data_IF_109500455644
#
_entry.id   IF_109500455644
#
_cell.length_a   1.000
_cell.length_b   1.000
_cell.length_c   1.000
_cell.angle_alpha   90.00
_cell.angle_beta   90.00
_cell.angle_gamma   90.00
#
_symmetry.space_group_name_H-M   'P 1'
#
loop_
_entity.id
_entity.type
_entity.pdbx_description
1 polymer ?
#
# COMPACT_ATOMS: atom_id res chain seq x y z
N UNK A 1 -9.11 -14.50 35.94
CA UNK A 1 -9.00 -13.70 35.23
C UNK A 1 -9.96 -14.32 34.38
N UNK A 2 -10.65 -13.00 33.63
CA UNK A 2 -11.83 -13.38 32.45
C UNK A 2 -10.66 -14.21 31.56
N UNK A 3 -11.46 -15.52 30.73
CA UNK A 3 -11.03 -16.04 29.97
C UNK A 3 -11.94 -16.35 28.78
N UNK A 4 -12.07 -16.02 27.27
CA UNK A 4 -12.95 -16.07 26.04
C UNK A 4 -12.52 -17.21 26.51
N UNK A 5 -13.81 -17.93 25.69
CA UNK A 5 -14.31 -19.24 25.30
C UNK A 5 -13.67 -19.52 24.30
N UNK A 6 -13.23 -20.91 23.83
CA UNK A 6 -11.51 -21.61 22.72
C UNK A 6 -12.39 -20.84 21.97
N UNK A 7 -13.91 -21.38 21.65
CA UNK A 7 -14.90 -20.98 20.22
C UNK A 7 -14.11 -19.66 19.67
N UNK A 8 -15.05 -18.87 20.25
CA UNK A 8 -15.08 -17.52 20.58
C UNK A 8 -13.20 -16.74 20.48
N UNK A 9 -12.32 -17.90 20.81
CA UNK A 9 -11.06 -16.67 20.40
C UNK A 9 -10.44 -17.29 18.77
N UNK A 10 -10.76 -18.41 18.41
CA UNK A 10 -10.74 -19.19 17.42
C UNK A 10 -11.48 -18.50 16.75
N UNK A 11 -12.53 -17.91 16.76
CA UNK A 11 -13.35 -17.27 16.23
C UNK A 11 -12.74 -15.47 15.51
N UNK A 12 -12.48 -15.26 17.13
CA UNK A 12 -11.36 -13.51 16.77
C UNK A 12 -9.88 -13.80 16.06
N UNK A 13 -9.54 -14.68 16.11
CA UNK A 13 -8.05 -15.02 15.21
C UNK A 13 -8.33 -15.10 14.18
N UNK A 14 -9.35 -15.73 13.65
CA UNK A 14 -9.54 -15.84 12.05
C UNK A 14 -10.07 -14.58 11.65
N UNK A 15 -10.95 -14.21 12.14
CA UNK A 15 -11.18 -12.15 11.82
C UNK A 15 -10.08 -11.32 11.46
N UNK A 16 -9.19 -11.37 12.52
CA UNK A 16 -7.52 -10.93 12.30
C UNK A 16 -6.67 -11.08 10.96
N UNK A 17 -6.73 -12.85 11.10
CA UNK A 17 -5.81 -13.28 9.89
C UNK A 17 -6.64 -13.25 8.41
N UNK A 18 -8.11 -13.22 8.77
CA UNK A 18 -8.79 -12.91 7.46
C UNK A 18 -9.06 -11.34 6.86
N UNK A 19 -9.19 -10.62 7.60
CA UNK A 19 -8.88 -8.48 7.37
C UNK A 19 -7.24 -8.41 7.06
N UNK A 20 -6.34 -9.08 7.95
CA UNK A 20 -4.79 -8.90 7.61
C UNK A 20 -4.45 -8.93 6.04
N UNK A 21 -5.51 -10.67 5.85
CA UNK A 21 -5.32 -10.86 4.02
C UNK A 21 -5.82 -10.49 3.14
N UNK A 22 -7.19 -9.93 3.60
CA UNK A 22 -7.85 -8.86 2.70
C UNK A 22 -7.17 -7.54 2.71
N UNK A 23 -6.71 -6.85 3.67
CA UNK A 23 -6.08 -5.41 3.84
C UNK A 23 -4.72 -5.77 2.54
N UNK A 24 -3.77 -6.31 2.92
CA UNK A 24 -2.79 -6.86 2.12
C UNK A 24 -2.73 -7.44 0.68
N UNK A 25 -3.88 -7.86 0.11
CA UNK A 25 -4.56 -7.91 -0.90
C UNK A 25 -4.85 -6.78 -1.10
N UNK A 26 -5.77 -6.16 -0.86
CA UNK A 26 -6.38 -4.74 -1.40
C UNK A 26 -5.24 -3.49 -1.54
N UNK A 27 -3.97 -3.51 -1.02
CA UNK A 27 -3.08 -2.73 -1.01
C UNK A 27 -1.80 -3.08 -2.12
N UNK A 28 -1.91 -4.46 -2.08
CA UNK A 28 -1.51 -4.73 -3.81
C UNK A 28 -1.84 -4.86 -4.89
N UNK A 29 -3.50 -4.74 -4.57
CA UNK A 29 -4.30 -4.40 -6.14
C UNK A 29 -4.03 -2.89 -6.42
N UNK A 30 -4.20 -2.71 -5.19
CA UNK A 30 -3.94 -1.02 -5.41
C UNK A 30 -2.19 -0.22 -6.28
N UNK A 31 -1.17 -1.44 -5.45
CA UNK A 31 0.07 -1.07 -6.09
C UNK A 31 0.12 -1.87 -7.96
N UNK A 32 -0.75 -2.67 -8.18
CA UNK A 32 -0.69 -3.21 -9.50
C UNK A 32 -1.79 -2.05 -9.98
N UNK A 33 -2.20 -1.19 -9.71
CA UNK A 33 -2.95 -0.32 -10.81
C UNK A 33 -1.87 0.68 -12.16
N UNK A 34 -2.23 0.21 -13.15
CA UNK A 34 -1.17 0.77 -13.99
C UNK A 34 -1.94 2.04 -14.64
N UNK A 35 -1.08 2.97 -15.28
CA UNK A 35 -1.12 3.82 -15.67
C UNK A 35 -2.38 3.49 -16.83
N UNK A 36 -3.72 3.83 -17.06
CA UNK A 36 -5.03 4.14 -18.14
C UNK A 36 -5.91 2.80 -17.68
N UNK A 37 -5.35 2.18 -16.89
CA UNK A 37 -6.71 1.07 -16.22
C UNK A 37 -6.87 1.23 -14.65
N UNK A 38 -7.62 2.37 -14.65
CA UNK A 38 -8.06 2.51 -13.03
C UNK A 38 -8.93 1.89 -12.60
N UNK A 39 -8.88 0.26 -12.38
CA UNK A 39 -10.36 -0.48 -11.88
C UNK A 39 -9.85 -0.26 -10.68
N UNK A 40 -10.89 0.46 -9.67
CA UNK A 40 -10.27 0.61 -8.25
C UNK A 40 -11.70 -0.54 -7.34
N UNK A 41 -12.63 -0.76 -8.16
CA UNK A 41 -13.92 -1.78 -7.66
C UNK A 41 -13.10 -2.79 -6.46
N UNK A 42 -11.65 -3.54 -6.90
CA UNK A 42 -11.75 -4.82 -6.69
C UNK A 42 -11.04 -4.56 -4.65
N UNK A 43 -10.16 -3.32 -5.27
CA UNK A 43 -9.22 -2.51 -4.17
C UNK A 43 -10.09 -2.10 -2.95
N UNK A 44 -11.52 -1.29 -3.77
CA UNK A 44 -12.31 -1.08 -2.68
C UNK A 44 -13.16 -2.01 -1.80
N UNK A 45 -13.38 -2.62 -2.32
CA UNK A 45 -14.05 -4.02 -2.09
C UNK A 45 -12.63 -4.66 -0.86
N UNK A 46 -11.85 -5.09 -1.54
CA UNK A 46 -11.04 -5.69 -0.22
C UNK A 46 -10.44 -5.05 0.84
N UNK A 47 -10.15 -3.39 0.65
CA UNK A 47 -9.98 -2.71 1.50
C UNK A 47 -10.83 -2.40 2.68
N UNK A 48 -12.13 -1.76 2.28
CA UNK A 48 -13.33 -1.71 3.32
C UNK A 48 -13.74 -3.01 4.03
N UNK A 49 -13.68 -4.20 3.26
CA UNK A 49 -14.09 -4.96 4.32
C UNK A 49 -12.79 -5.50 4.81
N UNK A 50 -11.27 -5.60 4.88
CA UNK A 50 -10.63 -5.79 5.71
C UNK A 50 -10.50 -4.72 7.09
N UNK A 51 -10.61 -3.71 6.56
CA UNK A 51 -10.71 -2.13 7.65
C UNK A 51 -11.98 -2.58 8.86
N UNK A 52 -13.06 -2.87 8.25
CA UNK A 52 -14.18 -3.32 8.89
C UNK A 52 -13.83 -4.20 10.28
N UNK A 53 -13.24 -5.57 9.55
CA UNK A 53 -13.40 -6.37 9.76
C UNK A 53 -12.01 -6.04 11.14
N UNK A 54 -11.00 -5.65 10.76
CA UNK A 54 -9.47 -5.21 11.85
C UNK A 54 -10.45 -4.46 13.35
N UNK A 55 -11.06 -3.40 12.78
CA UNK A 55 -11.51 -2.62 13.72
C UNK A 55 -12.48 -3.26 14.64
N UNK A 56 -13.69 -3.84 14.18
CA UNK A 56 -14.65 -4.70 14.66
C UNK A 56 -13.85 -5.87 15.67
N UNK A 57 -13.11 -6.49 15.09
CA UNK A 57 -11.98 -7.40 16.09
C UNK A 57 -11.22 -6.90 16.98
N UNK A 58 -10.95 -5.89 16.68
CA UNK A 58 -10.64 -4.45 18.04
C UNK A 58 -11.11 -4.18 18.96
N UNK A 59 -12.05 -3.81 18.18
CA UNK A 59 -13.77 -3.34 19.50
C UNK A 59 -13.89 -4.51 20.40
N UNK A 60 -13.73 -5.90 19.93
CA UNK A 60 -14.50 -7.42 20.59
C UNK A 60 -13.13 -7.43 21.71
N UNK A 61 -11.94 -7.23 21.31
CA UNK A 61 -10.36 -7.17 22.05
C UNK A 61 -10.60 -5.81 23.40
N UNK A 62 -10.89 -4.96 22.73
CA UNK A 62 -10.81 -3.86 24.32
C UNK A 62 -11.74 -3.70 24.75
N UNK A 63 -13.19 -4.05 24.35
CA UNK A 63 -14.31 -4.69 24.73
C UNK A 63 -14.03 -5.40 26.07
N UNK A 64 -13.78 -6.18 25.46
CA UNK A 64 -13.27 -7.75 26.56
C UNK A 64 -12.18 -7.24 27.54
N UNK A 65 -11.12 -6.57 27.51
CA UNK A 65 -10.13 -5.81 28.11
C UNK A 65 -10.83 -4.84 29.62
N UNK A 66 -11.96 -4.24 28.87
CA UNK A 66 -12.87 -3.45 30.01
C UNK A 66 -13.76 -3.75 30.76
N UNK A 67 -14.46 -5.17 30.33
CA UNK A 67 -15.88 -5.57 30.60
C UNK A 67 -15.20 -6.76 31.39
N UNK A 68 -14.80 -7.35 31.34
CA UNK A 68 -14.35 -9.17 31.60
C UNK A 68 -15.23 -9.98 30.70
N UNK A 69 -16.32 -9.49 29.28
CA UNK A 69 -16.76 -9.82 28.48
C UNK A 69 -16.72 -9.41 27.10
N UNK A 70 -16.92 -10.29 26.27
CA UNK A 70 -17.19 -10.26 24.86
C UNK A 70 -18.37 -9.05 24.56
N UNK A 71 -18.17 -8.32 23.51
CA UNK A 71 -19.65 -7.58 23.17
C UNK A 71 -20.74 -8.59 22.62
N UNK A 72 -22.00 -8.14 22.75
CA UNK A 72 -23.15 -8.96 22.21
C UNK A 72 -23.37 -8.33 20.95
N UNK A 73 -24.38 -9.48 20.31
CA UNK A 73 -24.66 -9.08 18.76
C UNK A 73 -25.33 -7.94 18.88
N UNK A 74 -26.18 -7.26 19.78
CA UNK A 74 -26.66 -5.90 19.52
C UNK A 74 -25.76 -5.12 19.17
N UNK A 75 -24.54 -4.75 20.27
CA UNK A 75 -23.46 -3.58 20.36
C UNK A 75 -23.16 -4.04 18.77
N UNK A 76 -22.42 -5.16 18.43
CA UNK A 76 -21.38 -5.17 17.33
C UNK A 76 -22.70 -4.64 15.83
N UNK A 77 -24.37 -4.55 16.06
CA UNK A 77 -24.66 -4.59 14.90
C UNK A 77 -24.90 -3.07 15.39
N UNK A 78 -25.25 -2.53 15.89
CA UNK A 78 -25.18 -1.00 16.01
C UNK A 78 -23.77 -0.25 15.99
N UNK A 79 -23.23 -0.49 15.86
CA UNK A 79 -21.55 -0.05 15.23
C UNK A 79 -21.86 0.24 13.56
N UNK A 80 -22.34 -0.71 13.17
CA UNK A 80 -22.52 -0.65 11.45
C UNK A 80 -21.80 -1.07 10.62
N UNK A 81 -21.33 -0.23 9.29
CA UNK A 81 -20.45 -0.57 8.39
C UNK A 81 -19.05 0.46 8.08
N UNK A 82 -19.49 1.66 8.86
CA UNK A 82 -18.80 2.81 9.11
C UNK A 82 -17.86 3.14 9.50
N UNK A 83 -16.23 2.99 8.63
CA UNK A 83 -15.32 3.04 9.05
C UNK A 83 -14.71 4.10 10.14
N UNK A 84 -15.80 5.13 9.86
CA UNK A 84 -15.14 6.55 10.76
C UNK A 84 -15.47 6.17 11.85
N UNK A 85 -17.18 5.76 12.23
CA UNK A 85 -17.67 5.43 13.59
C UNK A 85 -17.08 4.20 14.27
N UNK A 86 -16.32 3.13 13.52
CA UNK A 86 -15.74 2.67 14.00
C UNK A 86 -14.27 2.72 14.38
N UNK A 87 -13.64 3.91 13.63
CA UNK A 87 -12.32 4.30 14.78
C UNK A 87 -12.94 5.12 15.75
N UNK A 88 -13.95 5.91 15.53
CA UNK A 88 -14.36 6.96 16.90
C UNK A 88 -14.46 5.49 18.04
N UNK A 89 -15.46 4.98 17.93
CA UNK A 89 -15.57 3.81 18.89
C UNK A 89 -14.12 3.39 19.78
N UNK A 90 -13.10 3.09 18.92
CA UNK A 90 -12.06 2.66 19.23
C UNK A 90 -11.29 4.15 19.83
N UNK A 91 -11.18 5.34 19.57
CA UNK A 91 -10.74 6.39 20.29
C UNK A 91 -11.19 6.74 21.35
N UNK A 92 -12.30 6.34 21.40
CA UNK A 92 -13.29 7.19 22.45
C UNK A 92 -13.35 5.92 23.79
N UNK A 93 -13.04 4.88 23.32
CA UNK A 93 -13.44 3.61 24.40
C UNK A 93 -12.40 2.68 24.46
N UNK A 94 -11.18 2.49 23.39
CA UNK A 94 -10.53 1.53 23.13
C UNK A 94 -9.10 1.58 23.17
N UNK A 95 -8.77 3.15 22.76
CA UNK A 95 -7.72 3.50 22.86
C UNK A 95 -6.43 3.46 23.66
N UNK A 96 -5.25 3.33 23.85
CA UNK A 96 -4.78 4.12 25.09
C UNK A 96 -3.47 4.83 24.84
N UNK A 97 -3.01 6.15 25.77
CA UNK A 97 -2.49 6.71 25.69
C UNK A 97 -1.08 6.92 26.17
N UNK A 98 -0.72 5.47 26.86
CA UNK A 98 0.00 5.37 27.63
C UNK A 98 2.02 5.71 27.45
N UNK A 99 1.87 7.08 28.56
CA UNK A 99 3.44 7.31 28.57
C UNK A 99 4.41 7.78 27.19
N UNK A 100 4.15 6.85 25.90
CA UNK A 100 5.16 7.84 24.81
C UNK A 100 4.63 8.33 24.11
N UNK A 101 5.35 9.49 23.19
CA UNK A 101 5.26 10.87 22.55
C UNK A 101 4.52 10.07 20.75
N UNK A 102 4.79 8.86 20.70
CA UNK A 102 4.61 7.79 19.52
C UNK A 102 3.16 7.54 19.81
N UNK A 103 2.01 7.46 20.86
CA UNK A 103 0.91 7.42 21.11
C UNK A 103 0.14 8.33 20.57
N UNK A 104 0.86 9.98 21.09
CA UNK A 104 0.21 10.58 21.07
C UNK A 104 0.06 11.00 19.31
N UNK A 105 1.47 11.18 18.73
CA UNK A 105 1.39 11.27 17.15
C UNK A 105 0.46 10.69 16.66
N UNK A 106 0.30 9.25 17.32
CA UNK A 106 -0.37 7.99 16.33
C UNK A 106 -2.05 8.36 16.84
N UNK A 107 -2.62 9.15 18.04
CA UNK A 107 -3.49 9.65 18.21
C UNK A 107 -3.85 10.92 17.19
N UNK A 108 -3.10 12.05 17.19
CA UNK A 108 -3.40 13.07 16.68
C UNK A 108 -3.81 12.36 14.70
N UNK A 109 -2.90 11.77 14.07
CA UNK A 109 -3.10 11.39 13.27
C UNK A 109 -4.43 10.63 12.58
N UNK A 110 -5.03 10.06 14.09
CA UNK A 110 -5.74 9.12 13.78
C UNK A 110 -7.18 10.01 13.68
N UNK A 111 -6.91 10.71 14.75
CA UNK A 111 -8.00 12.12 14.71
C UNK A 111 -8.26 13.03 13.74
N UNK A 112 -6.98 13.70 13.38
CA UNK A 112 -7.14 14.78 12.53
C UNK A 112 -6.46 14.80 11.33
N UNK A 113 -5.58 13.55 10.58
CA UNK A 113 -5.39 13.51 9.23
C UNK A 113 -6.70 13.61 8.28
N UNK A 114 -6.60 14.75 7.39
CA UNK A 114 -7.81 14.55 6.60
C UNK A 114 -7.84 13.73 5.15
N UNK A 115 -6.35 13.12 5.28
CA UNK A 115 -6.51 11.90 4.16
C UNK A 115 -6.63 10.83 4.18
N UNK A 116 -6.80 10.65 6.11
CA UNK A 116 -7.27 8.97 6.41
C UNK A 116 -8.92 9.62 6.45
N UNK A 117 -9.45 10.51 6.55
CA UNK A 117 -10.92 10.57 6.74
C UNK A 117 -11.19 10.88 5.72
N UNK A 118 -10.60 11.39 4.57
CA UNK A 118 -11.39 11.24 3.01
C UNK A 118 -11.49 9.41 2.33
N UNK A 119 -10.28 8.90 2.62
CA UNK A 119 -10.22 7.47 2.57
C UNK A 119 -10.85 6.87 3.29
N UNK A 120 -11.09 7.10 4.50
CA UNK A 120 -12.30 6.25 5.39
C UNK A 120 -13.99 6.50 4.74
N UNK A 121 -14.10 7.65 4.17
CA UNK A 121 -15.47 8.11 3.50
C UNK A 121 -15.68 6.86 2.27
N UNK A 122 -14.42 7.55 1.50
CA UNK A 122 -14.66 6.99 0.30
C UNK A 122 -14.92 5.08 0.57
N UNK A 123 -14.01 4.36 1.36
CA UNK A 123 -14.25 3.39 1.29
C UNK A 123 -15.76 2.88 2.05
N UNK A 124 -15.76 3.99 3.43
CA UNK A 124 -17.41 3.21 4.01
C UNK A 124 -18.52 3.30 2.98
N UNK A 125 -18.94 4.31 2.42
CA UNK A 125 -20.13 4.92 1.13
C UNK A 125 -19.70 4.10 0.16
N UNK A 126 -18.49 3.19 -0.64
CA UNK A 126 -18.16 2.25 -1.59
C UNK A 126 -19.24 0.93 -0.96
N UNK A 127 -18.49 0.32 0.67
CA UNK A 127 -19.20 -0.32 1.53
C UNK A 127 -20.88 -0.45 1.74
N UNK A 128 -21.09 0.52 1.18
CA UNK A 128 -22.94 0.86 1.88
C UNK A 128 -23.84 0.37 0.70
N UNK A 129 -23.53 1.47 -0.25
CA UNK A 129 -24.53 1.90 -1.33
C UNK A 129 -24.01 2.27 -2.67
N UNK A 130 -22.73 2.60 -3.23
CA UNK A 130 -21.84 2.91 -4.27
C UNK A 130 -21.91 1.52 -4.79
N UNK A 131 -21.73 0.50 -4.49
CA UNK A 131 -21.17 -0.74 -4.98
C UNK A 131 -22.16 -0.71 -6.57
N UNK A 132 -23.80 -0.44 -6.31
CA UNK A 132 -24.40 -0.25 -7.03
C UNK A 132 -24.81 0.70 -7.99
N UNK A 133 -24.19 2.08 -7.66
CA UNK A 133 -24.39 3.21 -8.20
C UNK A 133 -24.86 3.27 -9.74
N UNK A 134 -24.26 2.89 -10.71
CA UNK A 134 -24.64 2.34 -11.63
C UNK A 134 -26.33 2.51 -11.96
N UNK A 135 -26.76 1.16 -11.41
CA UNK A 135 -28.11 0.88 -11.30
C UNK A 135 -29.01 1.74 -11.02
N UNK A 136 -28.24 2.35 -9.16
CA UNK A 136 -29.53 3.66 -9.33
C UNK A 136 -30.05 4.56 -10.33
N UNK A 137 -29.03 5.26 -11.57
CA UNK A 137 -28.90 5.94 -12.48
C UNK A 137 -30.07 5.47 -13.04
N UNK A 138 -29.81 3.90 -13.63
CA UNK A 138 -30.11 3.25 -14.37
C UNK A 138 -32.20 3.05 -14.29
N UNK A 139 -32.24 3.07 -12.57
CA UNK A 139 -33.42 2.94 -12.57
C UNK A 139 -34.50 4.26 -11.88
N UNK A 140 -33.43 5.19 -12.13
CA UNK A 140 -33.80 6.77 -11.44
C UNK A 140 -34.59 6.08 -10.18
N UNK A 141 -33.56 5.76 -9.46
CA UNK A 141 -33.70 5.73 -7.91
C UNK A 141 -33.35 7.14 -7.30
N UNK A 142 -34.25 7.50 -6.90
CA UNK A 142 -34.63 9.20 -5.85
C UNK A 142 -33.57 9.01 -4.73
N UNK A 143 -33.15 7.42 -4.20
CA UNK A 143 -31.80 7.63 -3.30
C UNK A 143 -30.87 7.17 -3.53
N UNK A 144 -30.34 7.87 -4.39
CA UNK A 144 -28.61 7.72 -5.33
C UNK A 144 -27.78 8.33 -4.07
N UNK A 145 -26.76 7.31 -3.90
CA UNK A 145 -25.43 7.10 -3.29
C UNK A 145 -24.70 8.02 -3.42
N UNK A 146 -23.20 8.26 -2.84
CA UNK A 146 -22.02 9.31 -4.07
C UNK A 146 -21.66 8.24 -4.83
N UNK A 147 -21.12 9.10 -6.17
CA UNK A 147 -20.59 8.68 -6.98
C UNK A 147 -18.69 9.00 -6.51
N UNK A 148 -18.44 7.52 -5.57
CA UNK A 148 -17.43 7.08 -5.41
C UNK A 148 -16.56 6.68 -6.41
N UNK A 149 -16.11 7.06 -7.66
CA UNK A 149 -15.36 7.25 -8.25
C UNK A 149 -15.15 8.39 -9.04
N UNK A 150 -16.00 9.43 -9.21
CA UNK A 150 -15.61 10.66 -9.31
C UNK A 150 -15.37 11.35 -8.21
N UNK A 151 -15.69 11.12 -7.07
CA UNK A 151 -14.77 11.44 -5.83
C UNK A 151 -13.84 11.11 -5.73
N UNK A 152 -13.24 9.95 -6.17
CA UNK A 152 -11.87 9.06 -5.55
C UNK A 152 -11.11 10.09 -6.82
N UNK A 153 -11.27 10.32 -7.67
CA UNK A 153 -11.00 11.61 -9.06
C UNK A 153 -10.79 12.49 -8.50
N UNK A 154 -11.19 12.99 -7.77
CA UNK A 154 -11.12 13.84 -7.00
C UNK A 154 -9.99 14.29 -6.44
N UNK A 155 -10.42 13.40 -5.54
CA UNK A 155 -9.08 12.95 -4.08
C UNK A 155 -7.63 13.19 -4.63
N UNK A 156 -7.62 12.15 -5.93
CA UNK A 156 -6.16 11.75 -6.76
C UNK A 156 -5.90 13.23 -7.34
N UNK A 157 -6.61 13.90 -7.77
CA UNK A 157 -6.15 15.27 -8.37
C UNK A 157 -5.94 16.44 -7.30
N UNK A 158 -6.60 16.26 -6.11
CA UNK A 158 -6.30 16.86 -4.93
C UNK A 158 -4.60 16.74 -4.65
N UNK A 159 -4.70 15.49 -4.05
CA UNK A 159 -3.30 14.72 -4.07
C UNK A 159 -2.09 15.44 -5.16
N UNK A 160 -2.17 15.17 -6.38
CA UNK A 160 -1.01 16.02 -7.45
C UNK A 160 -1.16 17.49 -6.95
N UNK A 161 -2.02 18.26 -6.60
CA UNK A 161 -1.94 19.38 -6.70
C UNK A 161 -0.65 19.61 -5.06
N UNK A 162 -1.32 18.84 -3.98
CA UNK A 162 -0.29 19.28 -2.82
C UNK A 162 1.36 18.22 -2.97
N UNK A 163 1.06 18.22 -3.68
CA UNK A 163 2.48 17.10 -4.22
C UNK A 163 3.63 17.74 -5.82
N UNK A 164 2.58 18.72 -5.67
CA UNK A 164 3.24 19.57 -6.65
C UNK A 164 3.78 19.12 -7.83
N UNK A 165 3.22 17.87 -8.72
CA UNK A 165 3.08 17.10 -9.76
C UNK A 165 2.53 18.25 -11.02
N UNK A 166 3.84 18.44 -11.46
CA UNK A 166 4.24 19.77 -12.82
C UNK A 166 2.72 19.37 -13.66
N UNK A 167 2.20 20.38 -14.36
CA UNK A 167 0.94 19.82 -15.47
C UNK A 167 1.88 19.31 -16.47
N UNK A 168 2.51 19.54 -16.76
CA UNK A 168 3.90 18.63 -18.19
C UNK A 168 3.95 17.33 -17.88
N UNK A 169 3.99 17.28 -16.69
CA UNK A 169 4.12 15.58 -15.82
C UNK A 169 2.48 15.17 -16.34
N UNK A 170 1.75 15.29 -15.95
CA UNK A 170 -0.04 14.97 -15.60
C UNK A 170 -0.20 14.63 -17.29
N UNK A 171 -0.04 15.48 -18.14
CA UNK A 171 -0.47 15.63 -19.49
C UNK A 171 0.17 14.16 -20.07
N UNK A 172 1.58 14.27 -19.86
CA UNK A 172 2.36 13.25 -20.63
C UNK A 172 2.14 12.02 -20.44
N UNK A 173 1.77 11.14 -21.80
CA UNK A 173 1.81 10.09 -21.64
C UNK A 173 3.23 9.06 -20.78
N UNK A 174 4.32 9.58 -21.05
CA UNK A 174 5.30 8.80 -20.26
C UNK A 174 5.61 8.97 -19.13
N UNK A 175 5.05 10.31 -18.55
CA UNK A 175 5.14 10.59 -17.02
C UNK A 175 4.09 9.80 -16.02
N UNK A 176 2.87 9.92 -17.17
CA UNK A 176 1.43 9.18 -16.60
C UNK A 176 1.43 7.88 -15.29
N UNK A 177 2.37 7.02 -15.66
CA UNK A 177 2.97 6.17 -14.51
C UNK A 177 3.62 6.76 -13.32
N UNK A 178 4.46 7.16 -13.43
CA UNK A 178 5.27 8.03 -12.32
C UNK A 178 4.02 8.91 -10.99
N UNK A 179 3.28 9.48 -12.12
CA UNK A 179 2.29 9.95 -11.63
C UNK A 179 0.94 9.34 -10.63
N UNK A 180 0.84 8.07 -11.26
CA UNK A 180 0.33 7.45 -10.66
C UNK A 180 0.36 6.58 -9.41
N UNK A 181 1.85 6.86 -9.40
CA UNK A 181 2.99 6.05 -8.21
C UNK A 181 3.15 6.10 -7.15
N UNK A 182 2.90 7.92 -7.53
CA UNK A 182 3.19 8.59 -6.45
C UNK A 182 1.89 9.26 -5.56
N UNK A 183 1.00 8.85 -6.37
CA UNK A 183 -0.64 9.04 -5.54
C UNK A 183 -0.97 7.81 -4.84
N UNK A 184 -0.21 6.83 -5.26
CA UNK A 184 -0.65 5.28 -4.43
C UNK A 184 0.45 5.20 -3.67
N UNK A 185 1.46 5.72 -3.49
CA UNK A 185 2.51 5.66 -2.65
C UNK A 185 1.91 6.31 -1.33
N UNK A 186 1.31 7.57 -1.86
CA UNK A 186 0.94 8.92 -0.84
C UNK A 186 -0.49 7.81 -0.02
N UNK A 187 -1.08 7.18 -0.76
CA UNK A 187 -2.06 6.47 -0.56
C UNK A 187 -1.64 5.09 1.27
N UNK A 188 -0.72 4.32 0.34
CA UNK A 188 -0.24 3.70 1.45
C UNK A 188 0.38 3.86 2.16
N UNK A 189 0.80 5.09 2.62
CA UNK A 189 1.76 5.48 3.43
C UNK A 189 0.75 6.22 4.58
N UNK A 190 -1.06 6.31 3.82
CA UNK A 190 -1.53 6.77 4.95
C UNK A 190 -2.37 6.00 5.53
N UNK A 191 -2.75 4.21 4.99
CA UNK A 191 -3.05 2.87 5.17
C UNK A 191 -2.46 2.38 6.57
N UNK A 192 -0.95 2.48 6.15
CA UNK A 192 -0.04 1.63 6.52
C UNK A 192 0.41 2.80 8.10
N UNK A 193 0.24 3.85 8.21
CA UNK A 193 0.18 4.93 9.53
C UNK A 193 -0.94 4.28 10.05
N UNK A 194 -2.12 4.31 9.80
CA UNK A 194 -3.40 3.72 10.49
C UNK A 194 -3.23 2.37 10.86
N UNK A 195 -2.97 1.34 10.36
CA UNK A 195 -2.60 0.20 10.43
C UNK A 195 -1.61 -0.03 11.69
N UNK A 196 -0.54 0.71 11.50
CA UNK A 196 0.60 0.93 12.90
C UNK A 196 0.11 1.75 13.77
N UNK A 197 -0.49 2.52 13.94
CA UNK A 197 -1.13 3.36 14.99
C UNK A 197 -2.08 2.22 16.24
N UNK A 198 -2.55 1.43 14.97
CA UNK A 198 -3.93 0.58 15.73
C UNK A 198 -3.08 -0.98 15.99
N UNK A 199 -2.17 -0.97 15.27
CA UNK A 199 -1.28 -2.42 15.59
C UNK A 199 -0.51 -2.26 17.12
N UNK A 200 0.30 -0.97 17.11
CA UNK A 200 1.37 -0.80 18.17
C UNK A 200 0.51 -1.02 19.60
N UNK A 201 -1.04 -1.17 19.77
CA UNK A 201 -1.69 -0.99 21.15
C UNK A 201 -1.58 -2.30 21.39
N UNK A 202 -1.33 -3.38 20.34
CA UNK A 202 -1.44 -4.66 20.57
C UNK A 202 -0.01 -5.36 21.23
N UNK A 203 0.86 -4.41 20.26
CA UNK A 203 2.57 -5.41 20.30
C UNK A 203 3.11 -5.00 21.36
N UNK A 204 2.34 -3.39 22.23
CA UNK A 204 3.06 -3.03 23.10
C UNK A 204 2.29 -3.52 24.63
N UNK A 205 1.34 -4.48 23.97
CA UNK A 205 0.19 -4.54 25.80
C UNK A 205 -0.52 -3.82 26.19
N UNK A 206 -0.84 -2.64 24.95
CA UNK A 206 -1.61 -1.67 25.92
C UNK A 206 -3.33 -2.31 25.91
N UNK A 207 -3.52 -3.72 25.38
CA UNK A 207 -4.58 -4.16 25.09
C UNK A 207 -4.56 -5.54 26.24
N UNK A 208 -3.53 -5.69 26.69
CA UNK A 208 -3.15 -7.07 27.61
C UNK A 208 -3.20 -8.51 26.67
N UNK A 209 -2.39 -9.52 27.19
CA UNK A 209 -1.67 -10.25 27.29
C UNK A 209 -2.73 -11.49 26.03
N UNK A 210 -3.76 -11.23 25.84
CA UNK A 210 -4.70 -12.61 25.14
C UNK A 210 -4.69 -11.86 23.72
N UNK A 211 -4.99 -10.41 23.92
CA UNK A 211 -4.85 -9.20 22.79
C UNK A 211 -3.95 -9.76 21.84
N UNK A 212 -2.87 -9.43 22.52
CA UNK A 212 -1.29 -9.52 22.13
C UNK A 212 -0.80 -10.81 21.09
N UNK A 213 -0.98 -11.83 21.40
CA UNK A 213 -1.18 -13.21 21.26
C UNK A 213 -1.97 -13.53 20.32
N UNK A 214 -3.09 -13.13 20.30
CA UNK A 214 -4.08 -12.85 18.72
C UNK A 214 -3.79 -12.13 17.65
N UNK A 215 -3.36 -11.04 18.16
CA UNK A 215 -2.70 -10.43 16.16
C UNK A 215 -1.42 -10.39 16.32
N UNK A 216 -0.47 -11.20 16.89
CA UNK A 216 1.18 -11.02 16.65
C UNK A 216 1.22 -11.56 15.32
N UNK A 217 0.39 -12.70 15.03
CA UNK A 217 0.99 -13.46 13.56
C UNK A 217 0.36 -12.54 12.34
N UNK A 218 -0.96 -11.48 12.91
CA UNK A 218 -1.57 -11.24 12.09
C UNK A 218 -0.96 -9.24 11.78
N UNK A 219 -0.69 -8.75 12.59
CA UNK A 219 -0.45 -7.35 12.46
C UNK A 219 1.00 -7.17 12.87
N UNK A 220 1.91 -7.67 13.43
CA UNK A 220 3.14 -7.61 14.20
C UNK A 220 3.94 -6.65 13.13
N UNK A 221 3.89 -6.97 11.83
CA UNK A 221 4.43 -6.19 10.77
C UNK A 221 4.42 -4.78 10.70
N UNK A 222 3.12 -4.54 10.74
CA UNK A 222 2.40 -3.28 11.03
C UNK A 222 3.04 -2.31 11.93
N UNK A 223 2.83 -2.61 13.32
CA UNK A 223 3.33 -2.28 14.19
C UNK A 223 4.71 -1.85 14.74
N UNK A 224 4.96 -2.40 13.72
CA UNK A 224 7.17 -1.90 13.44
C UNK A 224 7.30 -1.55 12.61
N UNK A 225 6.60 -0.80 11.75
CA UNK A 225 6.33 0.01 11.08
C UNK A 225 6.90 1.52 11.69
N UNK A 226 7.82 2.43 11.34
CA UNK A 226 8.31 3.31 11.63
C UNK A 226 8.61 4.56 10.28
N UNK A 227 8.54 5.89 10.73
CA UNK A 227 8.58 6.66 9.32
C UNK A 227 9.64 6.22 8.35
N UNK A 228 10.56 5.51 8.51
CA UNK A 228 11.75 5.25 7.53
C UNK A 228 11.43 4.23 6.75
N UNK A 229 10.75 3.25 7.18
CA UNK A 229 10.04 2.32 6.42
C UNK A 229 8.51 2.39 6.04
N UNK A 230 8.00 3.59 6.45
CA UNK A 230 6.25 3.67 5.73
C UNK A 230 6.73 3.65 4.28
N UNK A 231 5.29 3.53 3.57
CA UNK A 231 5.09 3.21 1.98
C UNK A 231 6.10 2.56 1.67
N UNK A 232 7.25 1.90 2.15
CA UNK A 232 8.09 0.79 1.15
C UNK A 232 8.04 -0.27 1.17
N UNK A 233 6.78 -0.61 1.73
CA UNK A 233 6.22 -2.25 1.76
C UNK A 233 5.63 -3.09 0.18
N UNK A 234 6.63 -3.90 -0.01
CA UNK A 234 5.72 -4.36 -1.47
C UNK A 234 4.67 -5.41 -1.16
N UNK A 235 3.65 -4.78 -1.56
CA UNK A 235 2.16 -6.02 -1.56
C UNK A 235 2.00 -6.48 -2.44
N UNK A 236 2.30 -6.02 -3.41
CA UNK A 236 2.03 -6.88 -4.99
C UNK A 236 2.38 -8.04 -4.62
N UNK A 237 3.33 -9.06 -3.84
CA UNK A 237 3.47 -10.23 -3.63
C UNK A 237 2.29 -11.08 -3.14
N UNK A 238 1.35 -10.37 -2.30
CA UNK A 238 0.18 -11.13 -1.85
C UNK A 238 -0.85 -11.30 -3.19
N UNK A 239 -0.71 -10.46 -4.09
CA UNK A 239 -1.77 -10.67 -5.00
C UNK A 239 -1.26 -12.05 -6.01
N UNK A 240 -2.54 -12.34 -6.44
CA UNK A 240 -2.23 -13.79 -8.17
C UNK A 240 -1.91 -12.80 -8.56
N UNK A 241 -2.45 -12.17 -9.58
CA UNK A 241 -1.90 -11.11 -10.51
C UNK A 241 -0.51 -11.04 -10.48
N UNK A 242 0.30 -10.52 -9.23
CA UNK A 242 1.52 -10.43 -10.07
C UNK A 242 2.51 -11.75 -9.94
N UNK A 243 2.07 -12.79 -9.01
CA UNK A 243 2.60 -14.11 -9.17
C UNK A 243 2.61 -14.84 -10.43
N UNK A 244 1.35 -14.72 -11.34
CA UNK A 244 0.69 -15.32 -12.13
C UNK A 244 1.46 -14.48 -13.84
N UNK A 245 1.51 -13.36 -13.49
CA UNK A 245 2.40 -12.00 -14.92
C UNK A 245 3.50 -12.88 -14.79
N UNK A 246 3.56 -12.92 -16.26
CA UNK A 246 4.86 -13.40 -16.67
C UNK A 246 5.56 -11.93 -17.03
N UNK A 247 6.30 -11.53 -15.56
CA UNK A 247 7.37 -10.74 -16.30
C UNK A 247 8.33 -10.46 -17.40
N UNK A 248 8.33 -9.60 -18.21
CA UNK A 248 9.28 -9.00 -19.54
C UNK A 248 10.31 -8.59 -19.40
N UNK A 249 11.38 -9.91 -18.45
CA UNK A 249 12.42 -9.42 -18.57
C UNK A 249 13.59 -10.41 -18.74
N UNK A 250 15.00 -9.93 -19.28
CA UNK A 250 16.02 -10.79 -19.23
C UNK A 250 17.14 -11.52 -18.28
N UNK A 251 17.00 -12.44 -17.91
CA UNK A 251 18.01 -13.40 -17.38
C UNK A 251 19.31 -13.32 -17.95
N UNK A 252 20.43 -12.54 -17.07
CA UNK A 252 21.72 -12.56 -17.86
C UNK A 252 22.51 -13.73 -18.30
N UNK A 253 22.88 -14.13 -19.23
CA UNK A 253 23.58 -15.03 -19.45
C UNK A 253 25.26 -15.00 -19.22
N UNK A 254 25.89 -15.69 -19.61
CA UNK A 254 27.60 -16.08 -19.08
C UNK A 254 27.82 -14.80 -20.39
N UNK A 255 27.05 -15.00 -21.88
CA UNK A 255 27.40 -14.26 -23.17
C UNK A 255 27.40 -12.62 -23.03
N UNK A 256 25.84 -12.53 -22.48
CA UNK A 256 25.03 -11.23 -21.64
C UNK A 256 26.96 -10.49 -21.11
N UNK A 257 27.46 -10.92 -19.53
CA UNK A 257 28.81 -10.77 -19.08
C UNK A 257 29.66 -10.48 -19.71
N UNK A 258 30.10 -11.31 -20.62
CA UNK A 258 31.67 -10.72 -21.64
C UNK A 258 31.21 -10.01 -22.30
N UNK A 259 29.66 -9.54 -23.12
CA UNK A 259 29.21 -8.63 -23.69
C UNK A 259 29.32 -6.99 -22.86
N UNK A 260 28.79 -7.08 -21.48
CA UNK A 260 28.92 -6.11 -21.07
C UNK A 260 30.77 -5.32 -20.59
N UNK A 261 31.26 -6.72 -20.70
CA UNK A 261 32.85 -6.66 -20.44
C UNK A 261 33.70 -5.76 -21.49
N UNK A 262 33.52 -6.73 -22.81
CA UNK A 262 34.32 -6.26 -23.81
C UNK A 262 33.69 -5.67 -24.97
N UNK A 263 32.37 -5.54 -24.95
CA UNK A 263 31.50 -4.58 -26.04
C UNK A 263 31.81 -3.24 -26.22
N UNK A 264 32.03 -2.04 -27.03
CA UNK A 264 33.17 -0.78 -26.60
C UNK A 264 31.68 -0.42 -26.78
N UNK A 265 31.05 -0.48 -27.18
CA UNK A 265 29.12 0.45 -27.25
C UNK A 265 28.62 -0.27 -26.15
N UNK A 266 28.96 -1.01 -25.05
CA UNK A 266 28.23 -1.27 -23.92
C UNK A 266 29.08 -0.43 -22.64
N UNK A 267 28.93 0.74 -21.97
CA UNK A 267 29.08 1.36 -20.73
C UNK A 267 28.10 0.88 -19.54
N UNK A 268 28.77 -0.16 -18.25
CA UNK A 268 28.40 -0.07 -16.87
C UNK A 268 29.14 0.46 -15.75
N UNK A 269 28.52 0.50 -15.45
CA UNK A 269 28.23 0.80 -13.83
C UNK A 269 27.85 0.09 -12.52
N UNK A 270 28.57 -0.36 -11.48
CA UNK A 270 27.80 -0.41 -10.71
C UNK A 270 27.10 0.39 -9.31
N UNK A 271 26.31 0.33 -8.69
CA UNK A 271 25.98 1.11 -8.11
C UNK A 271 25.80 0.06 -6.84
N UNK A 272 26.27 0.76 -5.37
CA UNK A 272 25.57 0.04 -4.21
C UNK A 272 25.01 0.93 -3.21
N UNK A 273 24.23 0.40 -3.09
CA UNK A 273 23.42 1.51 -1.33
C UNK A 273 23.93 2.43 -0.52
N UNK A 274 24.97 1.81 -0.46
CA UNK A 274 26.07 2.76 0.88
C UNK A 274 26.33 3.56 0.01
N UNK A 275 26.25 3.77 -1.09
CA UNK A 275 27.06 4.60 -2.44
C UNK A 275 26.51 5.43 -2.43
N UNK A 276 24.95 5.50 -2.34
CA UNK A 276 24.18 6.16 -3.04
C UNK A 276 23.35 7.72 -2.00
N UNK A 277 23.70 8.77 -1.80
CA UNK A 277 23.74 9.58 -1.03
C UNK A 277 21.86 9.88 -1.12
N UNK A 278 21.52 10.04 -1.87
CA UNK A 278 19.86 9.86 -2.07
C UNK A 278 19.48 8.58 -1.36
N UNK A 279 17.71 8.80 -1.53
CA UNK A 279 17.28 8.01 -0.62
C UNK A 279 16.90 6.90 -2.31
N UNK A 280 17.41 5.23 -1.80
CA UNK A 280 17.80 4.67 -2.71
C UNK A 280 15.76 4.11 -3.26
N UNK A 281 16.25 4.09 -4.14
CA UNK A 281 14.70 3.34 -5.12
C UNK A 281 14.08 2.24 -5.22
N UNK A 282 15.48 0.66 -4.55
CA UNK A 282 15.28 -0.17 -5.02
C UNK A 282 15.04 -1.24 -4.05
N UNK A 283 14.81 -2.48 -3.49
CA UNK A 283 14.26 -3.49 -2.87
C UNK A 283 15.98 -4.56 -2.72
N UNK A 284 16.47 -4.70 -3.38
CA UNK A 284 17.75 -4.99 -3.29
C UNK A 284 19.31 -3.93 -3.05
N UNK A 285 20.19 -4.26 -2.68
CA UNK A 285 21.10 -3.25 -1.95
C UNK A 285 22.42 -3.01 -3.05
N UNK A 286 22.32 -3.53 -3.82
CA UNK A 286 22.99 -3.28 -5.30
C UNK A 286 22.37 -3.46 -6.81
N UNK A 287 22.83 -2.48 -7.90
CA UNK A 287 22.30 -2.62 -9.14
C UNK A 287 23.22 -2.08 -9.79
N UNK A 288 22.92 -2.75 -11.20
CA UNK A 288 24.40 -2.14 -12.15
C UNK A 288 23.31 -1.66 -13.09
N UNK A 289 23.81 -0.62 -13.69
CA UNK A 289 23.04 0.10 -14.81
C UNK A 289 24.05 -0.03 -15.72
N UNK A 290 23.42 0.34 -17.00
CA UNK A 290 24.27 0.18 -18.63
C UNK A 290 23.50 0.94 -19.22
N UNK A 291 24.71 1.54 -20.21
CA UNK A 291 24.17 2.49 -21.76
C UNK A 291 24.53 1.52 -23.01
N UNK A 292 23.09 1.02 -23.31
CA UNK A 292 24.26 0.30 -24.95
C UNK A 292 23.94 1.54 -26.01
N UNK A 293 24.96 1.74 -26.95
CA UNK A 293 24.91 2.38 -27.87
C UNK A 293 24.77 3.92 -27.67
N UNK A 294 24.89 4.63 -27.04
CA UNK A 294 24.65 5.72 -26.19
C UNK A 294 23.64 6.55 -25.82
N UNK A 295 21.95 5.35 -25.97
CA UNK A 295 20.99 5.87 -25.54
C UNK A 295 20.00 4.76 -25.03
N UNK A 296 20.25 3.18 -25.10
CA UNK A 296 19.89 2.40 -24.27
C UNK A 296 19.86 2.39 -22.84
N UNK A 297 19.28 2.35 -22.32
CA UNK A 297 19.71 2.75 -20.99
C UNK A 297 18.78 1.38 -20.15
N UNK A 298 19.77 0.55 -19.75
CA UNK A 298 19.19 -0.66 -18.76
C UNK A 298 19.43 -1.05 -17.74
N UNK A 299 19.40 -1.65 -16.65
CA UNK A 299 19.49 -1.34 -15.43
C UNK A 299 19.08 -2.86 -14.74
N UNK A 300 20.28 -3.72 -14.55
CA UNK A 300 19.96 -5.07 -13.80
C UNK A 300 20.15 -5.01 -12.54
N UNK A 301 18.89 -5.83 -12.33
CA UNK A 301 18.66 -6.02 -10.49
C UNK A 301 18.58 -7.59 -10.22
N UNK A 302 19.19 -8.29 -9.44
CA UNK A 302 19.50 -9.81 -9.07
C UNK A 302 19.51 -10.81 -10.42
N UNK A 303 20.56 -10.12 -11.64
CA UNK A 303 20.66 -10.31 -12.51
C UNK A 303 20.03 -10.69 -13.50
N UNK A 304 18.73 -9.58 -13.54
CA UNK A 304 17.63 -9.71 -14.21
C UNK A 304 17.54 -8.42 -14.71
N UNK A 305 18.00 -7.66 -16.45
CA UNK A 305 17.78 -6.82 -17.13
C UNK A 305 16.02 -6.34 -17.04
N UNK A 306 16.13 -4.97 -16.81
CA UNK A 306 15.04 -3.92 -16.63
C UNK A 306 15.33 -3.14 -17.69
N UNK A 307 14.47 -2.13 -18.34
CA UNK A 307 14.52 -0.81 -18.82
C UNK A 307 14.60 0.72 -18.08
N UNK A 308 15.62 1.52 -17.87
CA UNK A 308 15.75 2.40 -17.50
C UNK A 308 14.78 3.25 -18.76
N UNK A 309 14.58 3.46 -19.33
CA UNK A 309 13.82 3.92 -20.42
C UNK A 309 12.72 3.96 -21.86
N UNK A 310 12.19 4.61 -22.29
CA UNK A 310 11.31 4.24 -23.39
C UNK A 310 11.70 3.64 -24.36
N UNK A 311 13.24 4.15 -24.92
CA UNK A 311 13.75 3.48 -26.17
C UNK A 311 14.09 2.05 -25.72
N UNK A 312 14.93 1.64 -24.58
CA UNK A 312 15.07 0.38 -24.22
C UNK A 312 14.18 -0.69 -24.10
N UNK A 313 12.91 -0.13 -23.35
CA UNK A 313 11.73 -0.80 -23.25
C UNK A 313 11.25 -1.00 -24.54
N UNK A 314 11.04 -0.24 -25.50
CA UNK A 314 10.80 -0.71 -27.28
C UNK A 314 11.41 -1.90 -27.47
N UNK A 315 12.73 -1.38 -27.59
CA UNK A 315 13.72 -2.27 -28.06
C UNK A 315 14.20 -3.73 -27.95
N UNK A 316 14.50 -3.63 -26.42
CA UNK A 316 14.73 -5.03 -25.93
C UNK A 316 12.89 -5.53 -25.24
N UNK A 317 11.74 -4.79 -25.41
CA UNK A 317 10.85 -5.55 -24.62
C UNK A 317 10.91 -5.77 -23.04
N UNK A 318 11.65 -4.73 -22.45
CA UNK A 318 11.94 -5.21 -21.17
C UNK A 318 10.62 -4.38 -20.15
N UNK A 319 10.79 -4.49 -19.06
CA UNK A 319 9.56 -4.17 -18.13
C UNK A 319 10.22 -3.01 -17.57
N UNK A 320 10.25 -1.94 -17.19
CA UNK A 320 10.81 -1.10 -16.02
C UNK A 320 11.02 -1.67 -14.68
N UNK A 321 11.55 -1.35 -13.99
CA UNK A 321 12.11 -1.50 -12.76
C UNK A 321 10.46 -1.50 -11.72
N UNK A 322 9.90 -0.30 -11.73
CA UNK A 322 8.22 -0.01 -10.96
C UNK A 322 7.23 -1.25 -11.56
N UNK A 323 6.89 -1.27 -13.05
CA UNK A 323 6.11 -2.54 -13.14
C UNK A 323 6.41 -3.53 -12.74
N UNK A 324 7.32 -4.38 -12.64
CA UNK A 324 7.95 -5.32 -12.66
C UNK A 324 8.06 -5.37 -10.78
N UNK A 325 8.24 -4.81 -10.03
CA UNK A 325 8.30 -4.78 -8.45
C UNK A 325 9.86 -4.71 -7.91
N UNK A 326 10.83 -4.19 -8.76
CA UNK A 326 12.21 -4.03 -8.46
C UNK A 326 12.08 -3.05 -7.57
N UNK A 327 11.67 -1.86 -7.85
CA UNK A 327 11.32 -0.33 -7.11
C UNK A 327 10.10 0.48 -6.33
N UNK A 328 10.83 0.89 -5.44
CA UNK A 328 10.15 1.07 -4.09
C UNK A 328 8.66 2.02 -5.30
N UNK A 329 7.62 2.21 -4.91
CA UNK A 329 6.46 3.14 -5.36
C UNK A 329 6.91 4.33 -4.55
N UNK A 330 6.62 5.35 -5.72
CA UNK A 330 6.95 7.11 -5.62
C UNK A 330 8.10 7.12 -5.19
N UNK A 331 9.21 6.55 -5.35
CA UNK A 331 10.79 6.88 -5.64
C UNK A 331 11.26 6.95 -6.72
N UNK A 332 12.12 7.58 -7.31
CA UNK A 332 12.14 8.42 -8.51
C UNK A 332 13.29 7.09 -9.18
N UNK A 333 13.40 6.87 -10.51
CA UNK A 333 14.79 6.09 -10.73
C UNK A 333 15.14 6.77 -12.14
N UNK A 334 14.58 7.96 -11.92
CA UNK A 334 15.46 9.12 -13.22
C UNK A 334 16.54 9.35 -13.58
N UNK A 335 17.41 9.60 -11.64
CA UNK A 335 18.88 9.69 -11.58
C UNK A 335 19.55 8.47 -12.14
N UNK A 336 18.93 7.20 -12.30
CA UNK A 336 19.67 6.18 -12.81
C UNK A 336 19.53 6.26 -14.19
N UNK A 337 18.62 6.57 -14.59
CA UNK A 337 18.36 6.72 -16.41
C UNK A 337 19.60 8.10 -16.82
N UNK A 338 19.58 9.23 -15.75
CA UNK A 338 20.68 10.42 -16.75
C UNK A 338 22.29 9.30 -16.33
N UNK A 339 22.38 8.89 -14.65
CA UNK A 339 23.92 8.16 -14.79
C UNK A 339 24.03 7.08 -15.97
N UNK A 340 23.07 6.42 -16.22
CA UNK A 340 23.30 5.17 -17.63
C UNK A 340 23.80 6.57 -18.57
N UNK A 341 23.15 7.55 -19.05
CA UNK A 341 23.27 8.33 -20.04
C UNK A 341 24.52 8.51 -20.63
N UNK A 342 25.65 8.99 -18.83
CA UNK A 342 26.47 10.03 -19.25
C UNK A 342 27.61 8.80 -18.54
N UNK A 343 27.50 7.20 -19.16
CA UNK A 343 28.36 6.55 -18.69
C UNK A 343 29.23 6.17 -20.50
#
# INVERSE_FOLDING_TARGET
MAKIEIIKNLALLEEFDTSNKLIRIGLGELQNIKSGERFYFLTFQLLSQGFERFMKAYICLGYFKKNGILPDYKYLKNLGHDLELLLQEILDNFFSEFRTVQYQVDRDFLTNDKDLKELFFLLSEFGKISRYYNFDIITNNNKKGVDIMERWKSYEYEIMIRKNISFEKILSSDFSHEVTQEITSHIIIVFEKFLASLARQFIFNNMGDIAKRLVLNSFFDYGLLYEKNIGKTDYRKATTKYKETPLKVHKRTLLDKLNRRFNSEYKSKRILKSEYLEEWPFYCDEVIIECRYKHWCIITIEGKDYSLNGSAKGRYKLENPHDAGMAILGKTISDFTKMALNL
#
